data_IF_213265698865
#
_entry.id   IF_213265698865
#
_cell.length_a   1.000
_cell.length_b   1.000
_cell.length_c   1.000
_cell.angle_alpha   90.00
_cell.angle_beta   90.00
_cell.angle_gamma   90.00
#
_symmetry.space_group_name_H-M   'P 1'
#
loop_
_entity.id
_entity.type
_entity.pdbx_description
1 polymer ?
#
# COMPACT_ATOMS: atom_id res chain seq x y z
N UNK A 1 -13.88 24.18 -62.52
CA UNK A 1 -13.88 24.23 -61.34
C UNK A 1 -13.97 23.10 -60.21
N UNK A 2 -12.71 22.63 -59.77
CA UNK A 2 -12.54 21.39 -59.26
C UNK A 2 -12.86 21.99 -57.84
N UNK A 3 -13.44 21.57 -57.02
CA UNK A 3 -14.21 21.63 -55.68
C UNK A 3 -12.93 21.19 -54.64
N UNK A 4 -11.83 21.26 -54.00
CA UNK A 4 -11.57 20.82 -53.10
C UNK A 4 -12.16 20.59 -51.81
N UNK A 5 -12.73 19.18 -51.31
CA UNK A 5 -12.55 18.91 -49.77
C UNK A 5 -11.63 19.04 -48.92
N UNK A 6 -11.98 19.64 -47.91
CA UNK A 6 -10.63 19.03 -46.73
C UNK A 6 -11.32 18.33 -45.95
N UNK A 7 -9.96 17.47 -45.75
CA UNK A 7 -9.85 16.09 -45.00
C UNK A 7 -9.23 16.31 -43.65
N UNK A 8 -10.25 16.49 -42.93
CA UNK A 8 -10.35 16.77 -41.23
C UNK A 8 -9.89 15.83 -41.20
N UNK A 9 -8.54 15.57 -40.58
CA UNK A 9 -7.58 14.07 -39.95
C UNK A 9 -7.74 13.95 -38.53
N UNK A 10 -9.26 13.15 -38.33
CA UNK A 10 -9.28 12.94 -36.58
C UNK A 10 -7.85 12.26 -35.87
N UNK A 11 -7.32 13.32 -34.95
CA UNK A 11 -6.27 12.62 -34.16
C UNK A 11 -6.94 12.44 -32.90
N UNK A 12 -7.15 10.30 -32.99
CA UNK A 12 -7.06 9.82 -32.10
C UNK A 12 -6.15 9.83 -31.21
N UNK A 13 -6.13 10.80 -30.11
CA UNK A 13 -5.09 10.79 -29.29
C UNK A 13 -5.45 9.21 -27.63
N UNK A 14 -4.11 9.06 -27.87
CA UNK A 14 -4.25 7.20 -26.73
C UNK A 14 -4.65 8.13 -25.51
N UNK A 15 -5.77 7.66 -24.70
CA UNK A 15 -6.27 7.76 -23.53
C UNK A 15 -5.10 6.88 -22.83
N UNK A 16 -4.91 7.71 -22.33
CA UNK A 16 -3.13 7.39 -20.67
C UNK A 16 -4.43 6.98 -19.85
N UNK A 17 -4.43 5.97 -19.70
CA UNK A 17 -4.92 4.96 -18.79
C UNK A 17 -3.92 5.04 -17.54
N UNK A 18 -4.33 5.71 -16.39
CA UNK A 18 -3.07 5.64 -15.53
C UNK A 18 -3.86 4.56 -14.49
N UNK A 19 -2.38 3.35 -15.22
CA UNK A 19 -2.63 2.12 -14.12
C UNK A 19 -2.71 2.66 -13.00
N UNK A 20 -3.53 1.76 -12.07
CA UNK A 20 -3.84 1.34 -10.57
C UNK A 20 -1.84 1.49 -10.16
N UNK A 21 -1.76 1.99 -8.99
CA UNK A 21 -0.45 2.15 -8.51
C UNK A 21 0.30 1.14 -8.43
N UNK A 22 -0.12 -0.40 -8.65
CA UNK A 22 0.13 -1.86 -8.45
C UNK A 22 0.57 -2.37 -9.77
N UNK A 23 1.31 -3.29 -9.44
CA UNK A 23 1.38 -4.54 -10.79
C UNK A 23 1.63 -5.64 -9.86
N UNK A 24 0.88 -7.11 -10.44
CA UNK A 24 0.23 -8.30 -9.75
C UNK A 24 0.83 -9.13 -10.90
N UNK A 25 1.41 -10.74 -10.43
CA UNK A 25 1.46 -11.61 -11.38
C UNK A 25 0.37 -12.46 -11.02
N UNK A 26 -0.18 -13.47 -12.28
CA UNK A 26 -1.43 -14.21 -11.69
C UNK A 26 -1.32 -14.74 -10.57
N UNK A 27 -0.34 -14.94 -9.88
CA UNK A 27 -0.24 -15.31 -8.71
C UNK A 27 -0.98 -15.02 -7.40
N UNK A 28 -1.32 -13.66 -7.87
CA UNK A 28 -1.79 -13.21 -6.44
C UNK A 28 -2.91 -12.49 -6.49
N UNK A 29 -3.64 -12.46 -5.93
CA UNK A 29 -5.45 -11.70 -6.29
C UNK A 29 -5.10 -10.55 -5.27
N UNK A 30 -5.07 -9.24 -6.00
CA UNK A 30 -5.59 -7.90 -4.73
C UNK A 30 -7.02 -7.84 -4.51
N UNK A 31 -6.77 -7.57 -3.07
CA UNK A 31 -7.97 -6.52 -2.36
C UNK A 31 -7.84 -5.63 -2.46
N UNK A 32 -8.36 -5.13 -1.23
CA UNK A 32 -8.19 -3.60 -0.94
C UNK A 32 -6.89 -3.01 -1.26
N UNK A 33 -6.40 -1.62 -1.33
CA UNK A 33 -4.99 -0.96 -1.25
C UNK A 33 -5.92 0.63 -0.99
N UNK A 34 -5.17 0.96 -0.16
CA UNK A 34 -5.59 2.06 0.77
C UNK A 34 -5.27 2.24 2.18
N UNK A 35 -5.68 2.92 2.88
CA UNK A 35 -5.68 4.30 3.88
C UNK A 35 -6.68 3.28 5.16
N UNK A 36 -6.09 2.98 6.08
CA UNK A 36 -6.67 2.76 7.40
C UNK A 36 -6.99 3.39 8.87
N UNK A 37 -7.79 3.07 9.50
CA UNK A 37 -8.13 4.16 11.07
C UNK A 37 -7.23 3.03 11.71
N UNK A 38 -6.60 3.83 12.91
CA UNK A 38 -6.31 2.90 14.34
C UNK A 38 -7.21 1.86 14.53
N UNK A 39 -6.68 0.48 14.85
CA UNK A 39 -7.35 -0.53 15.36
C UNK A 39 -6.86 -0.80 16.44
N UNK A 40 -7.33 -1.81 17.28
CA UNK A 40 -6.74 -2.15 18.51
C UNK A 40 -5.90 -3.76 18.30
N UNK A 41 -4.58 -3.17 19.10
CA UNK A 41 -3.42 -4.46 18.51
C UNK A 41 -3.89 -5.20 19.65
N UNK A 42 -3.52 -6.87 19.34
CA UNK A 42 -4.34 -7.99 20.38
C UNK A 42 -2.86 -8.46 20.62
N UNK A 43 -1.61 -8.35 20.00
CA UNK A 43 -0.51 -9.11 20.47
C UNK A 43 0.65 -8.34 19.29
N UNK A 44 1.89 -9.56 19.59
CA UNK A 44 2.80 -9.31 18.41
C UNK A 44 3.49 -10.27 18.25
N UNK A 45 3.80 -10.42 17.53
CA UNK A 45 4.82 -11.72 16.33
C UNK A 45 6.23 -11.50 16.32
N UNK A 46 7.48 -12.14 16.76
CA UNK A 46 8.75 -11.71 16.28
C UNK A 46 8.82 -11.35 14.56
N UNK A 47 9.48 -10.72 14.51
CA UNK A 47 10.05 -9.79 12.99
C UNK A 47 11.24 -9.53 12.92
N UNK A 48 12.15 -10.07 13.03
CA UNK A 48 13.51 -9.76 13.50
C UNK A 48 13.94 -8.93 12.23
N UNK A 49 13.95 -8.83 11.22
CA UNK A 49 13.61 -7.94 9.94
C UNK A 49 13.12 -6.96 9.51
N UNK A 50 12.26 -6.38 10.49
CA UNK A 50 11.78 -5.50 10.49
C UNK A 50 12.81 -3.99 11.92
N UNK A 51 12.14 -3.28 11.68
CA UNK A 51 12.79 -1.79 12.59
C UNK A 51 12.65 -2.03 14.04
N UNK A 52 11.46 -2.54 14.77
CA UNK A 52 11.19 -2.69 16.25
C UNK A 52 11.17 -3.75 16.34
N UNK A 53 11.92 -4.97 15.34
CA UNK A 53 11.82 -5.90 15.60
C UNK A 53 10.43 -7.58 16.14
N UNK A 54 9.24 -6.56 15.99
CA UNK A 54 8.02 -7.24 16.07
C UNK A 54 7.01 -6.93 14.16
N UNK A 55 5.86 -7.41 14.41
CA UNK A 55 4.50 -7.17 13.97
C UNK A 55 3.54 -7.10 14.88
N UNK A 56 2.89 -6.19 14.47
CA UNK A 56 1.55 -6.14 15.57
C UNK A 56 0.77 -7.58 15.16
N UNK A 57 -0.08 -8.01 15.66
CA UNK A 57 -1.10 -8.65 15.57
C UNK A 57 -2.43 -8.17 15.84
N UNK A 58 -3.79 -7.91 14.88
CA UNK A 58 -4.81 -6.96 15.26
C UNK A 58 -5.89 -7.80 15.40
N UNK A 59 -7.60 -7.42 16.05
CA UNK A 59 -8.67 -7.94 16.34
C UNK A 59 -9.51 -7.65 14.67
N UNK A 60 -10.05 -8.39 14.07
CA UNK A 60 -10.90 -8.12 12.92
C UNK A 60 -10.03 -7.51 11.78
N UNK A 61 -11.06 -7.43 11.05
CA UNK A 61 -10.23 -6.78 9.71
C UNK A 61 -10.28 -5.20 9.46
N UNK A 62 -9.39 -3.50 9.51
CA UNK A 62 -9.44 -2.55 9.63
C UNK A 62 -10.33 -2.10 8.34
N UNK A 63 -11.14 -1.38 8.46
CA UNK A 63 -11.87 -1.18 7.30
C UNK A 63 -10.88 0.15 6.56
N UNK A 64 -10.60 -0.01 4.98
CA UNK A 64 -9.98 0.75 4.30
C UNK A 64 -11.25 1.80 3.97
N UNK A 65 -10.81 3.00 4.60
CA UNK A 65 -11.42 4.95 4.28
C UNK A 65 -11.25 4.93 3.14
N UNK A 66 -10.33 4.87 2.30
CA UNK A 66 -9.79 5.13 0.96
C UNK A 66 -8.94 4.90 0.50
N UNK A 67 -9.70 4.16 -0.72
CA UNK A 67 -8.67 4.00 -1.67
C UNK A 67 -7.98 4.39 -2.55
N UNK A 68 -6.64 4.63 -1.97
CA UNK A 68 -5.64 5.83 -2.37
C UNK A 68 -4.29 5.20 -2.16
N UNK A 69 -2.96 5.41 -3.00
CA UNK A 69 -1.82 5.44 -2.70
C UNK A 69 -1.07 6.62 -2.30
N UNK A 70 -1.83 7.81 -2.37
CA UNK A 70 -1.07 8.93 -1.41
C UNK A 70 -1.73 8.85 0.04
N UNK A 71 -0.19 9.38 0.48
CA UNK A 71 -0.77 9.17 1.93
C UNK A 71 -0.20 9.95 3.14
N UNK A 72 -1.06 10.80 3.62
CA UNK A 72 -0.62 12.11 4.19
C UNK A 72 0.32 11.47 5.73
N UNK A 73 1.25 11.56 6.17
CA UNK A 73 2.02 11.74 6.98
C UNK A 73 1.51 12.19 8.40
N UNK A 74 0.78 11.40 8.86
CA UNK A 74 -0.23 11.38 10.19
C UNK A 74 0.12 10.62 11.28
N UNK A 75 0.13 10.44 12.58
CA UNK A 75 0.08 9.86 13.32
C UNK A 75 -1.04 8.90 13.90
N UNK A 76 -0.59 7.61 13.83
CA UNK A 76 -1.54 6.04 13.80
C UNK A 76 -2.62 6.45 12.25
N UNK A 77 -2.26 6.57 11.47
CA UNK A 77 -2.71 6.24 9.98
C UNK A 77 -1.94 5.41 9.59
N UNK A 78 -3.25 4.47 9.47
CA UNK A 78 -2.58 2.92 8.48
C UNK A 78 -2.44 3.12 7.14
N UNK A 79 -1.65 2.00 6.21
CA UNK A 79 -2.13 2.14 4.60
C UNK A 79 -1.40 0.77 4.44
N UNK A 80 -1.67 0.30 3.17
CA UNK A 80 -1.60 -1.34 2.59
C UNK A 80 -1.97 -1.56 1.90
N UNK A 81 -1.76 -3.15 1.97
CA UNK A 81 -2.41 -4.10 0.93
C UNK A 81 -2.91 -5.34 1.26
N UNK A 82 -4.24 -5.50 0.92
CA UNK A 82 -4.98 -6.68 1.06
C UNK A 82 -4.55 -7.85 -0.41
N UNK A 83 -4.10 -8.92 0.19
CA UNK A 83 -3.54 -9.71 -0.69
C UNK A 83 -4.27 -11.32 -0.58
N UNK A 84 -3.83 -12.06 -1.43
CA UNK A 84 -4.23 -13.45 -1.28
C UNK A 84 -3.90 -14.17 -2.45
N UNK A 85 -3.36 -15.63 -2.28
CA UNK A 85 -2.68 -16.01 -3.39
C UNK A 85 -4.26 -16.71 -4.26
N UNK A 86 -3.98 -16.46 -5.47
CA UNK A 86 -4.65 -17.40 -6.52
C UNK A 86 -4.99 -19.31 -6.43
N UNK A 87 -5.71 -19.51 -6.42
CA UNK A 87 -6.68 -20.93 -6.55
C UNK A 87 -5.35 -21.84 -6.30
N UNK A 88 -5.06 -22.66 -5.96
CA UNK A 88 -4.38 -23.61 -6.19
C UNK A 88 -3.23 -23.30 -5.82
N UNK A 89 -2.72 -22.07 -6.01
CA UNK A 89 -1.19 -21.43 -5.93
C UNK A 89 -0.83 -21.65 -4.30
N UNK A 90 0.62 -22.11 -4.65
CA UNK A 90 1.52 -22.16 -2.91
C UNK A 90 2.86 -21.53 -3.16
N UNK A 91 3.14 -20.18 -2.65
CA UNK A 91 4.41 -19.74 -2.34
C UNK A 91 5.30 -19.77 -1.27
N UNK A 92 5.78 -20.65 -0.99
CA UNK A 92 6.29 -21.14 0.37
C UNK A 92 7.91 -20.43 0.36
N UNK A 93 7.58 -19.46 1.47
CA UNK A 93 8.88 -18.30 2.06
C UNK A 93 8.64 -17.39 1.08
N UNK A 94 7.47 -17.32 0.61
CA UNK A 94 7.37 -15.56 0.05
C UNK A 94 6.98 -14.60 1.48
N UNK A 95 8.13 -13.97 1.20
CA UNK A 95 7.88 -12.20 2.29
C UNK A 95 7.37 -10.85 1.71
N UNK A 96 6.76 -10.80 2.43
CA UNK A 96 5.95 -8.95 2.60
C UNK A 96 7.43 -7.97 2.44
N UNK A 97 7.77 -7.12 1.70
CA UNK A 97 8.84 -6.25 2.08
C UNK A 97 8.12 -5.32 1.57
N UNK A 98 8.68 -4.15 2.91
CA UNK A 98 8.44 -2.61 2.78
C UNK A 98 9.61 -2.15 2.34
N UNK A 99 9.19 -1.29 1.30
CA UNK A 99 10.51 -0.01 0.85
C UNK A 99 10.41 1.61 1.16
N UNK A 100 11.30 2.01 2.22
CA UNK A 100 10.62 3.00 2.95
C UNK A 100 12.20 4.23 2.70
N UNK A 101 12.25 5.56 2.32
CA UNK A 101 12.91 6.29 2.83
C UNK A 101 14.07 5.98 4.18
N UNK A 102 15.05 6.46 4.26
CA UNK A 102 15.78 6.00 5.86
C UNK A 102 15.44 6.35 6.85
N UNK A 103 14.74 5.35 7.66
CA UNK A 103 14.19 5.32 9.04
C UNK A 103 15.26 5.55 10.02
N UNK A 104 14.78 5.41 11.25
CA UNK A 104 15.46 5.20 12.80
C UNK A 104 16.88 6.10 12.53
N UNK A 105 17.84 5.74 13.56
CA UNK A 105 19.64 6.00 13.37
C UNK A 105 20.42 5.22 12.97
N UNK A 106 19.52 3.91 12.49
CA UNK A 106 20.69 3.10 11.38
C UNK A 106 20.50 3.71 10.04
N UNK A 107 19.14 4.29 9.68
CA UNK A 107 18.89 4.57 8.09
C UNK A 107 18.24 3.30 7.19
N UNK A 108 17.52 2.39 8.69
CA UNK A 108 16.85 1.61 7.80
C UNK A 108 15.82 1.68 6.30
N UNK A 109 15.90 1.07 5.18
CA UNK A 109 14.78 1.35 3.93
C UNK A 109 14.04 0.16 3.43
N UNK A 110 14.39 -0.88 4.25
CA UNK A 110 13.82 -2.40 3.93
C UNK A 110 13.70 -3.06 5.40
N UNK A 111 12.24 -3.40 5.24
CA UNK A 111 11.72 -4.49 6.25
C UNK A 111 11.08 -5.43 5.68
N UNK A 112 10.74 -6.67 6.70
CA UNK A 112 10.68 -8.24 5.70
C UNK A 112 9.89 -8.47 6.72
N UNK A 113 8.89 -9.33 6.54
CA UNK A 113 8.07 -10.46 7.43
C UNK A 113 7.58 -11.75 6.15
N UNK A 114 7.03 -12.80 6.81
CA UNK A 114 6.72 -13.54 6.34
C UNK A 114 5.36 -13.82 6.52
N UNK A 115 4.10 -13.16 5.92
CA UNK A 115 2.37 -13.30 5.72
C UNK A 115 2.32 -14.62 6.07
N UNK A 116 1.01 -14.92 6.37
CA UNK A 116 0.29 -16.43 6.18
C UNK A 116 -0.86 -16.24 5.34
N UNK A 117 -0.01 -16.49 3.99
CA UNK A 117 -1.14 -16.13 2.63
C UNK A 117 -1.29 -17.62 2.51
N UNK A 118 -2.64 -17.42 1.84
CA UNK A 118 -3.52 -18.75 1.36
C UNK A 118 -4.58 -18.09 0.44
N UNK A 119 -5.35 -19.31 -0.12
CA UNK A 119 -6.50 -18.72 -1.24
C UNK A 119 -7.42 -18.75 -1.43
N UNK A 120 -7.86 -18.68 0.07
CA UNK A 120 -9.00 -18.58 0.63
C UNK A 120 -9.92 -17.04 1.15
N UNK A 121 -8.33 -16.31 2.20
CA UNK A 121 -8.65 -15.52 2.83
C UNK A 121 -8.38 -14.35 2.34
N UNK A 122 -8.13 -13.04 2.48
CA UNK A 122 -7.40 -11.98 1.98
C UNK A 122 -6.48 -11.55 3.73
N UNK A 123 -4.90 -11.78 3.18
CA UNK A 123 -4.25 -10.99 4.36
C UNK A 123 -4.15 -9.48 3.98
N UNK A 124 -4.03 -8.91 5.42
CA UNK A 124 -3.99 -7.14 5.47
C UNK A 124 -2.32 -7.40 5.75
N UNK A 125 -1.73 -6.47 5.01
CA UNK A 125 -0.17 -5.93 4.87
C UNK A 125 -0.20 -4.61 4.61
N UNK A 126 -0.10 -4.34 6.08
CA UNK A 126 -0.10 -2.74 6.18
C UNK A 126 1.05 -1.58 6.85
N UNK A 127 1.43 -1.16 6.94
CA UNK A 127 2.57 -0.05 7.91
C UNK A 127 1.30 1.06 8.67
N UNK A 128 1.27 1.52 10.15
CA UNK A 128 1.08 2.13 10.64
C UNK A 128 2.32 2.89 11.03
N UNK A 129 1.44 4.33 11.28
CA UNK A 129 3.02 5.84 11.83
C UNK A 129 2.76 5.35 13.02
N UNK A 130 3.60 4.73 13.80
CA UNK A 130 3.41 4.39 15.58
C UNK A 130 4.42 5.71 16.01
N UNK A 131 5.27 5.89 15.41
CA UNK A 131 6.11 7.03 15.80
C UNK A 131 7.01 7.95 15.06
N UNK A 132 7.06 9.22 15.90
CA UNK A 132 7.46 10.19 15.04
C UNK A 132 8.46 10.31 13.63
N UNK A 133 9.57 9.24 14.03
CA UNK A 133 10.36 9.37 13.06
C UNK A 133 10.25 8.36 11.76
N UNK A 134 8.72 8.22 11.85
CA UNK A 134 8.09 6.93 10.98
C UNK A 134 7.27 7.90 9.58
N UNK A 135 7.26 9.23 9.85
CA UNK A 135 6.50 9.52 9.28
C UNK A 135 7.37 10.82 8.50
N UNK A 136 7.69 9.69 7.43
CA UNK A 136 8.70 10.03 6.64
C UNK A 136 8.53 10.16 5.18
N UNK A 137 7.98 11.27 4.67
CA UNK A 137 7.75 11.92 3.53
C UNK A 137 8.70 11.19 2.40
N UNK A 138 7.54 10.95 0.75
CA UNK A 138 8.69 10.26 0.37
C UNK A 138 8.03 8.93 -0.53
N UNK A 139 8.67 8.07 -1.42
CA UNK A 139 7.96 6.91 -2.25
C UNK A 139 8.36 5.95 -0.92
N UNK A 140 7.07 4.73 -1.07
CA UNK A 140 7.01 3.71 -0.32
C UNK A 140 6.66 2.48 -1.05
N UNK A 141 6.96 1.67 -0.55
CA UNK A 141 6.23 0.21 -1.62
C UNK A 141 6.27 -0.97 -0.42
N UNK A 142 5.24 -1.57 -1.15
CA UNK A 142 4.90 -3.18 -0.66
C UNK A 142 5.08 -4.24 -1.49
N UNK A 143 6.02 -5.22 -1.26
CA UNK A 143 5.99 -5.93 -2.45
C UNK A 143 5.75 -7.48 -2.17
N UNK A 144 5.06 -8.31 -2.29
CA UNK A 144 5.41 -9.63 -2.47
C UNK A 144 6.52 -10.06 -2.93
N UNK A 145 8.30 -10.88 -2.66
CA UNK A 145 8.91 -11.47 -2.94
C UNK A 145 9.07 -13.08 -2.78
N UNK A 146 9.81 -13.57 -3.74
CA UNK A 146 9.84 -14.99 -3.24
C UNK A 146 11.11 -15.85 -4.46
N UNK A 147 12.49 -16.20 -3.71
CA UNK A 147 13.68 -16.59 -4.14
C UNK A 147 13.87 -15.29 -4.93
N UNK A 148 14.12 -14.29 -5.11
CA UNK A 148 14.42 -12.92 -5.97
C UNK A 148 13.71 -12.51 -6.94
N UNK A 149 12.33 -13.36 -7.02
CA UNK A 149 11.04 -12.56 -8.08
C UNK A 149 9.92 -11.59 -7.28
N UNK A 150 9.61 -10.93 -7.62
CA UNK A 150 8.53 -10.24 -7.37
C UNK A 150 7.15 -10.64 -8.24
N UNK A 151 6.19 -10.90 -6.93
CA UNK A 151 4.96 -11.49 -7.12
C UNK A 151 4.02 -10.33 -7.84
N UNK A 152 4.18 -9.55 -6.55
CA UNK A 152 3.17 -8.14 -6.45
C UNK A 152 4.08 -7.05 -5.94
N UNK A 153 3.74 -5.49 -6.48
CA UNK A 153 4.38 -4.32 -5.81
C UNK A 153 3.17 -3.65 -5.95
N UNK A 154 3.28 -2.20 -4.50
CA UNK A 154 2.22 -1.50 -4.82
C UNK A 154 3.12 0.01 -4.45
N UNK A 155 2.71 0.93 -4.96
CA UNK A 155 3.50 2.28 -4.63
C UNK A 155 3.17 3.16 -4.08
N UNK A 156 3.04 3.78 -3.16
CA UNK A 156 2.60 4.61 -2.12
C UNK A 156 3.30 5.99 -2.03
N UNK A 157 2.53 7.44 -1.51
CA UNK A 157 3.69 8.61 -2.24
C UNK A 157 3.08 9.11 -0.70
N UNK A 158 4.24 9.06 0.27
CA UNK A 158 3.92 9.76 1.61
C UNK A 158 4.16 11.26 1.22
N UNK A 159 3.39 11.84 1.45
CA UNK A 159 3.13 13.55 1.54
C UNK A 159 2.75 14.54 2.95
N UNK A 160 3.19 15.06 2.91
CA UNK A 160 3.08 16.12 3.82
C UNK A 160 1.55 16.13 4.40
N UNK A 161 0.80 15.90 5.35
CA UNK A 161 -0.58 16.45 5.83
C UNK A 161 -1.27 17.95 4.85
N UNK A 162 -2.61 17.59 4.74
CA UNK A 162 -3.28 18.88 4.93
C UNK A 162 -3.21 19.76 6.10
N UNK A 163 -3.07 21.08 5.83
CA UNK A 163 -3.01 21.91 7.27
C UNK A 163 -4.32 21.40 8.33
N UNK A 164 -4.45 21.24 9.38
CA UNK A 164 -5.29 20.60 10.12
C UNK A 164 -6.37 19.43 9.81
N UNK A 165 -5.87 18.59 9.06
CA UNK A 165 -5.95 17.26 9.08
C UNK A 165 -5.38 16.59 9.94
N UNK A 166 -6.62 15.89 10.50
CA UNK A 166 -6.04 14.94 11.86
C UNK A 166 -6.73 13.41 11.80
N UNK A 167 -6.06 12.40 12.90
CA UNK A 167 -6.79 11.18 11.75
C UNK A 167 -7.84 10.82 12.61
N UNK A 168 -8.54 11.85 13.54
CA UNK A 168 -10.18 11.90 14.10
C UNK A 168 -10.75 12.44 12.93
N UNK A 169 -10.55 13.39 12.45
CA UNK A 169 -10.96 14.39 11.23
C UNK A 169 -11.55 12.87 9.90
N UNK A 170 -9.94 12.52 9.63
CA UNK A 170 -10.40 11.50 8.69
C UNK A 170 -11.14 10.43 8.98
N UNK A 171 -10.83 10.06 9.82
CA UNK A 171 -11.53 8.11 10.23
C UNK A 171 -13.58 8.63 10.61
N UNK A 172 -13.42 9.97 10.75
CA UNK A 172 -14.94 10.23 11.24
C UNK A 172 -15.70 10.35 9.65
N UNK A 173 -14.46 10.48 8.73
CA UNK A 173 -14.97 10.94 7.72
C UNK A 173 -15.45 12.14 7.20
N UNK A 174 -15.20 13.18 7.73
CA UNK A 174 -15.19 14.34 7.57
C UNK A 174 -14.16 14.98 6.51
N UNK A 175 -13.03 15.03 7.08
CA UNK A 175 -11.94 14.91 6.25
C UNK A 175 -11.38 14.60 4.67
N UNK A 176 -12.52 13.54 4.23
CA UNK A 176 -11.78 13.25 2.56
C UNK A 176 -13.61 14.02 2.13
N UNK A 177 -14.11 14.99 2.18
CA UNK A 177 -15.46 16.02 2.32
C UNK A 177 -14.64 17.29 1.20
N UNK A 178 -13.39 17.81 1.63
CA UNK A 178 -13.38 18.83 1.39
C UNK A 178 -11.92 19.24 -0.01
#
# INVERSE_FOLDING_TARGET
MMKYVPYVALICMPAVTFAEGYRSKPTIVVGDIGLHCPYEITGSEPAPNTEIGAIDTISGEPQVIAHTTTVPAIPDLGFGVQLRLAEGVSLPGAEVVVRHPPMGAEGVTEQRWYPNFNDQTYTLSMYRFDFPYELLVGEWSFSVEQGGQTHFIAEFDVVPPPAGLTIDALCSGEGLLS
#
